data_IF_319468920427
#
_entry.id   IF_319468920427
#
_cell.length_a   1.000
_cell.length_b   1.000
_cell.length_c   1.000
_cell.angle_alpha   90.00
_cell.angle_beta   90.00
_cell.angle_gamma   90.00
#
_symmetry.space_group_name_H-M   'P 1'
#
loop_
_entity.id
_entity.type
_entity.pdbx_description
1 polymer ?
#
# COMPACT_ATOMS: atom_id res chain seq x y z
N UNK A 1 19.95 19.14 20.22
CA UNK A 1 18.16 19.34 20.10
C UNK A 1 17.21 18.26 19.48
N UNK A 2 17.94 17.72 18.37
CA UNK A 2 16.77 16.32 17.62
C UNK A 2 17.04 15.06 18.65
N UNK A 3 17.63 15.01 19.33
CA UNK A 3 17.48 13.40 20.64
C UNK A 3 16.62 13.89 21.17
N UNK A 4 16.35 15.19 22.06
CA UNK A 4 15.27 15.63 23.07
C UNK A 4 13.76 15.49 22.35
N UNK A 5 13.89 15.41 20.94
CA UNK A 5 12.60 15.50 20.32
C UNK A 5 12.44 13.75 19.43
N UNK A 6 13.73 13.24 19.54
CA UNK A 6 13.11 11.63 19.56
C UNK A 6 13.02 10.89 20.61
N UNK A 7 13.37 11.71 22.09
CA UNK A 7 13.01 10.72 23.13
C UNK A 7 11.68 11.59 23.34
N UNK A 8 11.36 12.41 23.46
CA UNK A 8 9.43 12.79 23.40
C UNK A 8 9.04 11.67 22.67
N UNK A 9 9.48 11.54 21.35
CA UNK A 9 8.83 10.49 20.64
C UNK A 9 8.59 8.98 21.30
N UNK A 10 9.44 8.86 21.87
CA UNK A 10 9.86 7.26 22.12
C UNK A 10 8.71 7.20 23.50
N UNK A 11 8.43 8.38 24.51
CA UNK A 11 7.54 8.63 25.48
C UNK A 11 5.95 8.65 24.63
N UNK A 12 6.00 8.48 23.81
CA UNK A 12 4.18 8.65 23.65
C UNK A 12 3.93 10.24 23.12
N UNK A 13 5.03 10.97 23.28
CA UNK A 13 4.69 12.73 22.60
C UNK A 13 4.90 12.71 21.37
N UNK A 14 3.76 12.39 20.84
CA UNK A 14 3.79 12.83 19.43
C UNK A 14 2.89 13.75 18.55
N UNK A 15 3.29 14.91 18.53
CA UNK A 15 2.44 15.99 17.66
C UNK A 15 2.80 16.40 16.48
N UNK A 16 1.66 16.56 15.59
CA UNK A 16 2.17 17.33 14.05
C UNK A 16 3.27 18.87 14.38
N UNK A 17 3.98 18.79 14.80
CA UNK A 17 4.74 19.85 14.95
C UNK A 17 6.39 18.82 15.32
N UNK A 18 6.15 17.90 16.62
CA UNK A 18 7.01 17.32 16.63
C UNK A 18 7.28 16.55 15.58
N UNK A 19 6.72 15.98 14.48
CA UNK A 19 6.62 14.98 13.53
C UNK A 19 7.33 15.88 12.49
N UNK A 20 6.49 17.40 12.38
CA UNK A 20 7.54 18.00 10.93
C UNK A 20 9.03 18.12 11.58
N UNK A 21 9.11 18.08 12.61
CA UNK A 21 10.71 18.88 13.43
C UNK A 21 11.48 17.53 13.22
N UNK A 22 11.17 16.54 13.57
CA UNK A 22 11.86 15.31 13.53
C UNK A 22 11.81 14.58 11.74
N UNK A 23 11.33 15.26 10.93
CA UNK A 23 10.89 14.74 9.59
C UNK A 23 11.93 15.64 8.71
N UNK A 24 11.86 16.97 9.21
CA UNK A 24 12.95 17.95 8.23
C UNK A 24 14.25 18.04 8.92
N UNK A 25 14.38 17.85 10.36
CA UNK A 25 15.67 17.55 11.00
C UNK A 25 16.92 15.85 10.79
N UNK A 26 15.55 15.30 10.37
CA UNK A 26 16.45 13.86 9.57
C UNK A 26 16.51 14.16 8.01
N UNK A 27 16.74 15.39 7.38
CA UNK A 27 17.19 15.40 6.64
C UNK A 27 19.07 15.39 6.47
N UNK A 28 19.36 14.98 7.78
CA UNK A 28 20.36 15.32 8.20
C UNK A 28 21.06 13.46 8.34
N UNK A 29 21.92 13.12 7.82
CA UNK A 29 22.13 11.79 7.58
C UNK A 29 22.29 10.71 9.30
N UNK A 30 22.97 11.55 10.13
CA UNK A 30 23.29 10.74 11.58
C UNK A 30 21.44 11.16 12.20
N UNK A 31 20.87 12.33 11.75
CA UNK A 31 19.63 12.13 12.61
C UNK A 31 18.98 11.65 12.06
N UNK A 32 18.63 11.15 10.59
CA UNK A 32 17.86 9.95 9.81
C UNK A 32 17.95 9.03 10.28
N UNK A 33 19.28 8.40 10.89
CA UNK A 33 19.55 7.07 11.27
C UNK A 33 19.51 6.67 12.45
N UNK A 34 19.35 7.70 13.40
CA UNK A 34 19.05 8.02 14.84
C UNK A 34 17.52 7.66 14.78
N UNK A 35 16.78 8.14 13.79
CA UNK A 35 15.33 8.25 13.35
C UNK A 35 14.40 7.07 13.43
N UNK A 36 15.20 6.14 12.10
CA UNK A 36 15.36 4.78 11.70
C UNK A 36 15.63 3.89 12.64
N UNK A 37 16.67 4.16 13.63
CA UNK A 37 16.85 2.77 14.96
C UNK A 37 15.48 2.96 15.99
N UNK A 38 15.31 4.05 16.23
CA UNK A 38 13.87 3.89 17.03
C UNK A 38 12.88 3.98 16.19
N UNK A 39 12.31 4.13 15.10
CA UNK A 39 11.24 3.43 14.33
C UNK A 39 10.79 1.91 14.48
N UNK A 40 12.52 1.51 14.07
CA UNK A 40 12.55 -0.19 13.90
C UNK A 40 12.47 -0.73 15.22
N UNK A 41 13.14 0.32 15.89
CA UNK A 41 12.67 -0.50 17.60
C UNK A 41 11.00 -0.44 17.99
N UNK A 42 10.20 0.44 17.74
CA UNK A 42 8.87 0.90 17.77
C UNK A 42 8.16 -0.19 17.03
N UNK A 43 8.80 -0.09 15.94
CA UNK A 43 7.86 -1.62 15.36
C UNK A 43 7.96 -2.86 15.61
N UNK A 44 9.21 -3.19 15.88
CA UNK A 44 9.74 -4.12 16.92
C UNK A 44 8.92 -4.78 18.38
N UNK A 45 8.51 -3.89 19.19
CA UNK A 45 8.05 -3.78 19.90
C UNK A 45 6.57 -3.65 19.97
N UNK A 46 5.78 -3.11 18.86
CA UNK A 46 4.59 -3.13 18.37
C UNK A 46 3.92 -4.32 18.11
N UNK A 47 4.73 -4.93 16.72
CA UNK A 47 4.05 -5.97 15.26
C UNK A 47 5.30 -7.10 16.13
N UNK A 48 5.85 -7.06 17.07
CA UNK A 48 6.97 -8.10 16.30
C UNK A 48 8.16 -8.10 15.13
N UNK A 49 8.63 -9.27 15.11
CA UNK A 49 10.06 -9.34 14.12
C UNK A 49 9.49 -10.22 12.60
N UNK A 50 7.92 -10.70 12.84
CA UNK A 50 7.59 -11.63 12.09
C UNK A 50 7.14 -10.90 10.55
N UNK A 51 7.58 -11.47 9.77
CA UNK A 51 6.52 -10.76 8.17
C UNK A 51 5.70 -11.95 7.59
N UNK A 52 4.66 -11.07 6.92
CA UNK A 52 3.57 -11.81 6.06
C UNK A 52 3.77 -11.60 4.65
N UNK A 53 3.74 -12.48 4.04
CA UNK A 53 3.87 -12.99 2.58
C UNK A 53 2.44 -12.26 2.25
N UNK A 54 2.44 -11.29 0.90
CA UNK A 54 1.11 -10.90 0.48
C UNK A 54 1.55 -11.02 -1.16
N UNK A 55 0.33 -10.87 -1.90
CA UNK A 55 0.47 -11.44 -3.15
C UNK A 55 -0.45 -10.11 -3.86
N UNK A 56 0.03 -9.80 -4.86
CA UNK A 56 -1.32 -8.59 -5.87
C UNK A 56 -1.99 -8.96 -6.79
N UNK A 57 -2.80 -9.07 -7.71
CA UNK A 57 -3.34 -8.66 -8.97
C UNK A 57 -3.44 -7.69 -9.32
N UNK A 58 -2.77 -6.71 -9.93
CA UNK A 58 -3.28 -5.44 -10.80
C UNK A 58 -4.15 -5.30 -11.79
N UNK A 59 -4.47 -3.96 -12.21
CA UNK A 59 -5.79 -3.89 -13.62
C UNK A 59 -6.52 -4.65 -13.15
N UNK A 60 -7.41 -5.24 -12.26
CA UNK A 60 -8.31 -6.31 -12.93
C UNK A 60 -9.65 -5.49 -12.77
N UNK A 61 -9.82 -4.14 -13.24
CA UNK A 61 -10.88 -3.62 -13.97
C UNK A 61 -10.34 -1.90 -13.96
N UNK A 62 -10.83 -1.44 -15.74
CA UNK A 62 -10.52 -0.19 -15.87
C UNK A 62 -10.91 0.58 -15.55
N UNK A 63 -10.21 2.02 -15.61
CA UNK A 63 -10.06 3.16 -14.83
C UNK A 63 -10.73 4.06 -15.79
N UNK A 64 -12.17 4.85 -15.36
CA UNK A 64 -13.32 5.19 -15.87
C UNK A 64 -12.75 6.98 -15.81
N UNK A 65 -11.79 7.26 -14.61
CA UNK A 65 -11.33 8.79 -14.35
C UNK A 65 -11.69 9.03 -15.87
N UNK A 66 -11.76 10.31 -15.96
CA UNK A 66 -11.57 11.56 -16.73
C UNK A 66 -11.87 13.02 -16.11
N UNK A 67 -10.77 13.94 -16.33
CA UNK A 67 -9.64 13.58 -17.12
C UNK A 67 -9.09 12.56 -16.45
N UNK A 68 -7.83 11.94 -17.03
CA UNK A 68 -6.78 10.95 -15.77
C UNK A 68 -5.80 11.67 -14.90
N UNK A 69 -5.10 10.76 -14.08
CA UNK A 69 -4.48 11.17 -13.33
C UNK A 69 -3.12 11.20 -13.95
N UNK A 70 -2.69 12.88 -13.76
CA UNK A 70 -1.60 13.13 -14.78
C UNK A 70 0.28 12.03 -14.50
N UNK A 71 0.28 11.52 -13.69
CA UNK A 71 1.11 10.73 -13.34
C UNK A 71 0.81 9.18 -13.26
N UNK A 72 -0.40 9.08 -13.62
CA UNK A 72 -0.57 7.62 -13.47
C UNK A 72 -0.30 6.56 -15.13
N UNK A 73 0.32 5.80 -14.82
CA UNK A 73 0.19 4.85 -16.23
C UNK A 73 -0.21 3.52 -15.84
N UNK A 74 -1.12 3.58 -14.53
CA UNK A 74 -1.77 2.39 -13.16
C UNK A 74 -3.84 2.22 -14.24
N UNK A 75 -3.69 2.32 -15.55
CA UNK A 75 -4.94 1.88 -15.99
C UNK A 75 -4.75 0.70 -17.00
N UNK A 76 -6.36 -0.15 -16.47
CA UNK A 76 -6.46 -1.23 -17.44
C UNK A 76 -7.81 -0.69 -18.66
N UNK A 77 -7.13 -0.98 -19.74
CA UNK A 77 -8.74 -1.28 -20.98
C UNK A 77 -9.86 -2.07 -20.82
N UNK A 78 -9.15 -2.95 -20.06
CA UNK A 78 -9.95 -3.80 -20.56
C UNK A 78 -10.12 -4.60 -18.66
N UNK A 79 -11.16 -5.54 -18.13
CA UNK A 79 -11.55 -6.38 -17.29
C UNK A 79 -10.68 -7.49 -17.08
N UNK A 80 -10.28 -7.75 -16.04
CA UNK A 80 -9.43 -9.02 -15.67
C UNK A 80 -10.56 -10.34 -15.45
N UNK A 81 -11.40 -11.32 -16.66
CA UNK A 81 -12.29 -12.06 -16.04
C UNK A 81 -12.32 -12.40 -14.26
N UNK A 82 -13.43 -12.96 -13.96
CA UNK A 82 -13.79 -13.37 -12.56
C UNK A 82 -13.19 -14.86 -12.60
N UNK A 83 -13.54 -15.88 -13.34
CA UNK A 83 -13.02 -16.84 -13.58
C UNK A 83 -11.01 -17.03 -13.43
N UNK A 84 -10.52 -15.96 -14.10
CA UNK A 84 -9.43 -16.29 -14.54
C UNK A 84 -8.76 -15.43 -12.71
N UNK A 85 -9.01 -14.82 -12.39
CA UNK A 85 -9.17 -14.01 -11.05
C UNK A 85 -9.17 -15.59 -9.97
N UNK A 86 -10.00 -15.89 -10.36
CA UNK A 86 -10.50 -17.54 -9.36
C UNK A 86 -9.20 -18.39 -9.28
N UNK A 87 -8.89 -18.95 -10.68
CA UNK A 87 -7.22 -19.37 -10.53
C UNK A 87 -6.29 -18.83 -10.02
N UNK A 88 -6.12 -17.50 -10.06
CA UNK A 88 -4.59 -17.15 -9.77
C UNK A 88 -4.70 -17.17 -8.53
N UNK A 89 -6.00 -16.83 -7.54
CA UNK A 89 -6.01 -16.37 -6.98
C UNK A 89 -5.60 -18.17 -5.72
N UNK A 90 -6.41 -19.49 -6.40
CA UNK A 90 -6.27 -20.74 -5.75
C UNK A 90 -4.78 -21.29 -6.29
N UNK A 91 -4.30 -20.55 -6.86
CA UNK A 91 -2.82 -20.92 -7.27
C UNK A 91 -2.15 -20.53 -6.37
N UNK A 92 -2.41 -19.09 -6.00
CA UNK A 92 -1.66 -18.26 -4.78
C UNK A 92 -1.53 -19.07 -3.60
N UNK A 93 -2.83 -19.49 -3.29
CA UNK A 93 -3.03 -20.04 -2.12
C UNK A 93 -2.49 -21.15 -2.11
N UNK A 94 -2.02 -22.29 -2.97
CA UNK A 94 -1.05 -23.56 -3.23
C UNK A 94 -0.11 -22.78 -2.80
N UNK A 95 0.77 -21.88 -3.47
CA UNK A 95 2.18 -21.14 -3.25
C UNK A 95 1.97 -20.96 -1.66
N UNK A 96 1.26 -20.92 -0.74
CA UNK A 96 1.02 -20.59 0.55
C UNK A 96 1.13 -19.35 1.02
N UNK A 97 0.22 -18.26 0.50
CA UNK A 97 0.18 -16.80 0.18
C UNK A 97 -1.10 -17.32 1.17
N UNK A 98 -1.62 -16.23 2.24
CA UNK A 98 -2.80 -15.95 2.93
C UNK A 98 -3.13 -14.73 2.06
N UNK A 99 -2.61 -13.55 1.96
CA UNK A 99 -3.70 -12.86 1.44
C UNK A 99 -3.43 -12.13 0.36
N UNK A 100 -4.40 -11.75 -0.31
CA UNK A 100 -4.39 -10.98 -2.09
C UNK A 100 -5.15 -10.08 -2.52
N UNK A 101 -3.93 -8.61 -2.76
CA UNK A 101 -4.80 -7.69 -3.00
C UNK A 101 -5.25 -7.48 -4.71
N UNK A 102 -6.67 -7.54 -4.42
CA UNK A 102 -7.09 -6.67 -5.75
C UNK A 102 -7.04 -5.46 -6.32
N UNK A 103 -6.22 -4.81 -7.40
CA UNK A 103 -5.89 -3.81 -7.57
C UNK A 103 -6.57 -3.20 -9.35
N UNK A 104 -7.38 -1.96 -9.37
CA UNK A 104 -7.79 -1.68 -10.34
C UNK A 104 -8.17 -0.19 -10.80
N UNK A 105 -8.79 -0.07 -11.92
CA UNK A 105 -9.46 1.82 -12.21
C UNK A 105 -10.21 1.85 -10.93
N UNK A 106 -10.71 3.21 -10.98
CA UNK A 106 -11.43 4.33 -10.76
C UNK A 106 -13.04 4.53 -11.42
N UNK A 107 -14.10 4.55 -10.86
CA UNK A 107 -15.17 4.69 -11.54
C UNK A 107 -15.86 5.69 -10.35
N UNK A 108 -15.97 7.21 -10.82
CA UNK A 108 -17.45 7.98 -9.70
C UNK A 108 -18.45 7.20 -9.62
N UNK A 109 -18.84 6.62 -10.58
CA UNK A 109 -19.80 6.18 -10.47
C UNK A 109 -20.09 4.68 -9.68
N UNK A 110 -19.55 4.02 -9.51
CA UNK A 110 -19.16 3.09 -8.77
C UNK A 110 -18.98 1.46 -10.01
N UNK A 111 -18.42 0.58 -8.99
CA UNK A 111 -18.39 -0.52 -9.46
C UNK A 111 -18.72 -2.07 -8.67
N UNK A 112 -19.77 -1.25 -8.27
CA UNK A 112 -20.25 -2.13 -6.95
C UNK A 112 -20.66 -4.20 -7.33
N UNK A 113 -20.86 -4.00 -8.92
CA UNK A 113 -21.49 -5.56 -9.53
C UNK A 113 -20.21 -6.38 -9.14
N UNK A 114 -19.29 -5.50 -10.34
CA UNK A 114 -18.45 -6.08 -10.55
C UNK A 114 -17.43 -6.23 -9.90
N UNK A 115 -16.96 -5.70 -8.29
CA UNK A 115 -16.25 -6.02 -6.93
C UNK A 115 -17.32 -7.25 -6.42
N UNK A 116 -18.36 -7.27 -6.17
CA UNK A 116 -18.83 -8.53 -5.65
C UNK A 116 -18.77 -9.44 -6.55
N UNK A 117 -18.97 -9.61 -7.94
CA UNK A 117 -18.46 -11.33 -9.08
C UNK A 117 -16.84 -11.54 -8.51
N UNK A 118 -16.38 -10.07 -8.96
CA UNK A 118 -14.51 -10.63 -8.42
C UNK A 118 -14.61 -11.28 -6.98
N UNK A 119 -15.08 -10.69 -6.26
CA UNK A 119 -14.62 -11.34 -4.73
C UNK A 119 -15.41 -12.95 -4.62
N UNK A 120 -16.85 -12.54 -5.00
CA UNK A 120 -17.62 -14.07 -4.78
C UNK A 120 -16.18 -15.19 -5.74
N UNK A 121 -16.40 -14.87 -6.97
CA UNK A 121 -15.46 -15.72 -7.58
C UNK A 121 -14.42 -16.63 -7.25
N UNK A 122 -13.47 -15.50 -6.48
CA UNK A 122 -12.45 -15.93 -5.19
C UNK A 122 -12.75 -16.44 -4.30
N UNK A 123 -13.91 -16.45 -3.62
CA UNK A 123 -14.33 -17.16 -2.46
C UNK A 123 -14.50 -18.72 -2.70
N UNK A 124 -15.20 -18.56 -4.21
CA UNK A 124 -15.83 -20.14 -4.66
C UNK A 124 -14.54 -21.18 -4.85
N UNK A 125 -13.39 -20.53 -5.05
CA UNK A 125 -12.35 -21.62 -5.10
C UNK A 125 -11.07 -21.61 -3.97
N UNK A 126 -10.95 -20.91 -3.57
CA UNK A 126 -9.94 -20.31 -2.45
C UNK A 126 -10.39 -19.67 -1.47
N UNK A 127 -9.63 -19.79 0.20
CA UNK A 127 -10.00 -19.34 1.57
C UNK A 127 -9.14 -17.95 1.73
N UNK A 128 -8.44 -17.18 0.63
CA UNK A 128 -7.10 -16.82 0.39
C UNK A 128 -8.04 -15.04 0.93
N UNK A 129 -7.06 -14.74 1.75
CA UNK A 129 -7.79 -13.03 2.07
C UNK A 129 -7.92 -12.11 1.71
N UNK A 130 -8.96 -12.02 1.06
CA UNK A 130 -9.09 -10.51 0.21
C UNK A 130 -9.35 -9.15 0.46
N UNK A 131 -8.51 -8.23 0.00
CA UNK A 131 -8.39 -7.17 -0.25
C UNK A 131 -8.89 -6.13 -1.33
N UNK A 132 -9.21 -5.11 -1.48
CA UNK A 132 -9.41 -4.45 -2.44
C UNK A 132 -9.89 -3.01 -2.45
N UNK A 133 -8.87 -2.38 -3.83
CA UNK A 133 -7.98 -1.46 -4.25
C UNK A 133 -8.82 -0.88 -5.83
N UNK A 134 -10.16 -0.80 -5.63
CA UNK A 134 -10.79 -0.43 -6.99
C UNK A 134 -11.62 0.60 -6.85
N UNK A 135 -10.70 2.16 -6.30
CA UNK A 135 -11.56 3.31 -6.84
C UNK A 135 -12.28 3.61 -5.48
N UNK A 136 -13.05 4.86 -5.12
CA UNK A 136 -13.37 5.48 -4.10
C UNK A 136 -14.82 5.13 -4.37
N UNK A 137 -15.19 4.52 -4.94
CA UNK A 137 -17.08 4.70 -5.30
C UNK A 137 -17.48 3.28 -4.82
N UNK A 138 -17.64 2.93 -3.88
CA UNK A 138 -18.40 1.79 -3.25
C UNK A 138 -19.76 2.20 -2.39
N UNK A 139 -20.48 1.78 -3.01
CA UNK A 139 -21.95 2.11 -1.90
C UNK A 139 -21.41 1.49 -0.59
N UNK A 140 -22.36 2.28 0.39
CA UNK A 140 -22.51 1.40 1.91
C UNK A 140 -22.95 0.29 1.78
N UNK A 141 -23.51 -0.06 1.03
CA UNK A 141 -24.32 -1.51 1.15
C UNK A 141 -23.41 -2.20 0.55
N UNK A 142 -22.79 -1.54 -0.87
CA UNK A 142 -21.47 -3.04 -0.92
C UNK A 142 -20.42 -3.22 -0.13
N UNK A 143 -20.11 -1.97 0.91
CA UNK A 143 -19.07 -2.40 2.12
C UNK A 143 -19.33 -3.22 3.07
N UNK A 144 -21.07 -2.92 3.25
CA UNK A 144 -21.45 -4.22 4.26
C UNK A 144 -21.56 -5.42 3.12
N UNK A 145 -21.61 -5.61 2.11
CA UNK A 145 -21.64 -6.66 1.55
C UNK A 145 -20.49 -7.57 1.16
N UNK A 146 -19.49 -6.61 0.91
CA UNK A 146 -18.18 -7.33 0.80
C UNK A 146 -17.73 -7.47 2.43
N UNK A 147 -18.46 -7.04 3.65
CA UNK A 147 -17.70 -7.64 5.27
C UNK A 147 -18.27 -8.74 5.28
N UNK A 148 -19.45 -8.62 4.88
CA UNK A 148 -20.49 -10.19 4.67
C UNK A 148 -19.65 -11.31 4.41
N UNK A 149 -18.69 -11.19 3.31
CA UNK A 149 -18.15 -12.11 2.64
C UNK A 149 -17.01 -12.32 2.99
N UNK A 150 -16.39 -11.78 4.38
CA UNK A 150 -15.05 -11.82 5.37
C UNK A 150 -14.23 -11.32 4.15
N UNK A 151 -14.40 -10.24 3.99
CA UNK A 151 -13.22 -9.72 3.53
C UNK A 151 -12.40 -9.16 4.28
N UNK A 152 -11.11 -9.28 3.98
CA UNK A 152 -9.88 -8.28 4.84
C UNK A 152 -9.82 -7.17 5.46
N UNK A 153 -9.57 -6.08 3.97
CA UNK A 153 -9.71 -5.09 4.48
C UNK A 153 -10.57 -4.32 3.28
N UNK A 154 -10.86 -2.96 2.70
CA UNK A 154 -11.24 -1.93 1.52
C UNK A 154 -9.94 -0.83 1.32
N UNK A 155 -9.56 -0.32 0.36
CA UNK A 155 -8.58 0.26 0.30
C UNK A 155 -9.41 1.56 0.05
N UNK A 156 -8.92 2.81 0.47
CA UNK A 156 -9.24 3.86 0.13
C UNK A 156 -8.13 5.04 -0.13
N UNK A 157 -7.28 5.02 -1.55
CA UNK A 157 -6.20 5.35 -1.30
C UNK A 157 -5.95 6.99 -1.86
N UNK A 158 -5.80 7.90 -0.50
CA UNK A 158 -5.99 9.23 -0.52
C UNK A 158 -4.66 9.59 -1.54
N UNK A 159 -3.57 9.14 -1.04
CA UNK A 159 -2.26 9.67 -1.93
C UNK A 159 -1.63 10.40 -1.62
N UNK A 160 -2.50 12.04 -1.50
CA UNK A 160 -2.14 13.17 -0.85
C UNK A 160 -3.74 13.98 -0.40
N UNK A 161 -3.48 14.26 0.83
CA UNK A 161 -4.50 15.24 1.65
C UNK A 161 -4.40 17.00 0.85
N UNK A 162 -3.50 17.26 0.41
CA UNK A 162 -3.33 18.42 0.26
C UNK A 162 -4.39 18.73 -1.24
N UNK A 163 -5.08 19.18 -1.09
CA UNK A 163 -6.35 19.70 -2.14
C UNK A 163 -5.73 20.40 -3.25
N UNK A 164 -4.94 21.15 -3.20
CA UNK A 164 -4.06 21.74 -4.40
C UNK A 164 -3.37 20.45 -5.38
N UNK A 165 -2.47 20.01 -4.70
CA UNK A 165 -1.97 18.99 -5.20
C UNK A 165 -2.57 17.68 -5.45
N UNK A 166 -3.96 17.54 -4.95
CA UNK A 166 -4.59 16.33 -5.63
C UNK A 166 -5.38 17.03 -6.82
N UNK A 167 -5.86 18.02 -6.61
CA UNK A 167 -6.98 18.71 -7.91
C UNK A 167 -5.63 18.59 -9.31
N UNK A 168 -4.73 19.19 -8.96
CA UNK A 168 -3.58 19.01 -9.85
C UNK A 168 -2.92 17.77 -10.45
N UNK A 169 -2.88 16.54 -9.60
CA UNK A 169 -2.17 15.42 -10.26
C UNK A 169 -3.45 14.47 -10.48
N UNK A 170 -4.84 14.71 -10.24
CA UNK A 170 -5.82 13.73 -9.91
C UNK A 170 -7.08 14.73 -10.57
N UNK A 171 -7.23 15.30 -11.53
CA UNK A 171 -8.27 16.25 -11.86
C UNK A 171 -9.43 15.67 -12.13
N UNK A 172 -9.85 14.62 -12.61
CA UNK A 172 -10.90 13.93 -12.53
C UNK A 172 -11.38 12.47 -11.57
N UNK A 173 -10.18 12.90 -10.58
CA UNK A 173 -10.53 11.77 -9.01
C UNK A 173 -11.15 13.09 -8.31
N UNK A 174 -11.74 12.33 -6.96
CA UNK A 174 -12.87 12.84 -6.21
C UNK A 174 -11.96 12.52 -4.81
N UNK A 175 -11.17 13.12 -3.67
CA UNK A 175 -10.56 13.22 -3.07
C UNK A 175 -11.36 12.98 -1.52
N UNK A 176 -12.47 13.83 -1.67
CA UNK A 176 -13.95 14.19 -1.01
C UNK A 176 -14.33 12.72 -0.97
N UNK A 177 -14.97 11.87 -2.14
CA UNK A 177 -15.68 10.40 -2.20
C UNK A 177 -14.25 9.38 -1.71
N UNK A 178 -13.18 9.34 -1.87
CA UNK A 178 -12.12 8.74 -0.82
C UNK A 178 -12.08 8.89 0.48
N UNK A 179 -12.38 9.87 1.01
CA UNK A 179 -12.37 10.35 2.28
C UNK A 179 -13.92 9.99 2.73
N UNK A 180 -14.85 9.91 2.57
CA UNK A 180 -15.94 9.16 2.42
C UNK A 180 -16.07 8.02 2.75
N UNK A 181 -15.50 6.78 1.60
CA UNK A 181 -15.25 5.63 2.01
C UNK A 181 -14.83 5.23 3.25
N UNK A 182 -13.38 5.88 3.45
CA UNK A 182 -13.18 5.64 4.89
C UNK A 182 -13.86 5.54 6.04
N UNK A 183 -14.61 6.79 6.06
CA UNK A 183 -15.40 7.10 7.12
C UNK A 183 -17.07 6.28 7.14
N UNK A 184 -17.36 5.71 5.72
CA UNK A 184 -18.47 4.56 5.76
C UNK A 184 -17.31 3.34 6.40
N UNK A 185 -16.27 3.02 5.83
CA UNK A 185 -15.33 1.59 6.70
C UNK A 185 -15.31 1.81 7.93
N UNK A 186 -15.31 2.78 8.45
CA UNK A 186 -14.74 2.95 9.97
C UNK A 186 -16.02 2.85 11.14
N UNK A 187 -17.90 3.28 10.58
CA UNK A 187 -19.15 3.35 10.48
C UNK A 187 -19.25 2.28 10.76
N UNK A 188 -19.12 1.06 9.58
CA UNK A 188 -19.40 0.10 9.08
C UNK A 188 -18.58 -1.01 10.07
N UNK A 189 -17.28 -0.53 10.88
CA UNK A 189 -16.97 -1.53 11.77
C UNK A 189 -15.33 -2.49 10.64
N UNK A 190 -15.75 -1.84 9.37
CA UNK A 190 -14.69 -2.87 8.31
C UNK A 190 -12.87 -2.25 8.35
N UNK A 191 -12.01 -3.17 8.08
CA UNK A 191 -10.36 -2.47 8.45
C UNK A 191 -10.65 -1.49 6.83
N UNK A 192 -9.58 -0.70 7.49
CA UNK A 192 -8.98 0.37 6.38
C UNK A 192 -7.86 0.06 6.27
N UNK A 193 -7.30 -0.06 4.56
CA UNK A 193 -6.42 0.55 4.03
C UNK A 193 -6.46 1.68 3.01
N UNK A 194 -4.88 2.68 3.70
CA UNK A 194 -4.44 3.83 2.65
C UNK A 194 -3.42 3.94 2.33
N UNK A 195 -2.76 4.58 1.13
CA UNK A 195 -1.80 5.02 0.85
C UNK A 195 -1.94 6.37 0.71
N UNK A 196 0.20 6.49 0.64
CA UNK A 196 0.71 7.86 0.31
C UNK A 196 1.65 8.19 -0.42
N UNK A 197 1.55 8.71 -1.77
CA UNK A 197 2.31 9.06 -2.73
C UNK A 197 3.38 9.78 -2.21
N UNK A 198 4.32 9.93 -2.22
CA UNK A 198 5.52 10.87 -1.92
C UNK A 198 5.99 11.32 -2.80
N UNK A 199 6.72 12.71 -3.28
CA UNK A 199 7.26 13.57 -4.35
C UNK A 199 5.93 13.72 -5.42
N UNK A 200 4.96 13.83 -5.30
CA UNK A 200 3.55 14.35 -5.93
C UNK A 200 3.83 15.68 -5.96
N UNK A 201 4.73 16.23 -5.21
CA UNK A 201 4.21 17.98 -4.95
C UNK A 201 3.67 18.60 -3.61
N UNK A 202 3.28 17.61 -2.83
CA UNK A 202 3.20 17.62 -1.65
C UNK A 202 4.50 18.34 -0.90
N UNK A 203 4.26 19.35 0.36
CA UNK A 203 5.17 19.27 1.51
C UNK A 203 5.58 18.78 2.55
N UNK A 204 5.79 18.47 3.35
CA UNK A 204 6.33 18.53 4.85
C UNK A 204 5.05 18.31 5.90
N UNK A 205 4.42 19.57 5.77
CA UNK A 205 3.23 19.81 6.22
C UNK A 205 2.31 18.78 5.92
N UNK A 206 1.95 18.77 4.95
CA UNK A 206 1.04 17.87 3.94
C UNK A 206 0.94 16.44 4.31
N UNK A 207 2.55 15.88 4.88
CA UNK A 207 2.77 14.48 4.79
C UNK A 207 2.06 14.71 6.18
N UNK A 208 2.99 15.61 6.93
CA UNK A 208 2.07 15.34 8.39
C UNK A 208 0.60 15.11 8.97
N UNK A 209 -0.04 16.38 8.04
CA UNK A 209 -1.36 16.40 8.29
C UNK A 209 -2.00 15.25 7.70
N UNK A 210 -1.61 14.44 6.33
CA UNK A 210 -1.62 13.34 5.95
C UNK A 210 -1.78 12.12 7.00
N UNK A 211 -0.68 12.12 7.60
CA UNK A 211 -0.72 11.10 8.51
C UNK A 211 -1.49 11.21 9.79
N UNK A 212 -1.54 12.27 10.37
CA UNK A 212 -2.76 12.82 11.47
C UNK A 212 -3.96 12.46 11.30
N UNK A 213 -4.53 13.09 9.67
CA UNK A 213 -6.19 12.63 9.19
C UNK A 213 -5.84 11.28 9.61
N UNK A 214 -5.02 10.60 9.01
CA UNK A 214 -5.70 8.77 8.87
C UNK A 214 -5.31 8.08 10.16
N UNK A 215 -4.99 8.91 11.12
CA UNK A 215 -4.87 8.43 12.37
C UNK A 215 -5.82 7.65 13.07
N UNK A 216 -6.71 9.03 13.13
CA UNK A 216 -8.02 9.14 13.38
C UNK A 216 -8.57 7.82 13.29
N UNK A 217 -8.82 6.95 12.22
CA UNK A 217 -9.54 5.68 11.91
C UNK A 217 -9.23 4.82 12.95
N UNK A 218 -10.19 4.36 13.77
CA UNK A 218 -9.77 3.21 14.64
C UNK A 218 -9.77 1.49 14.12
N UNK A 219 -10.46 1.87 12.54
CA UNK A 219 -9.92 0.60 11.50
C UNK A 219 -9.58 0.75 10.75
N UNK A 220 -8.02 1.88 10.50
CA UNK A 220 -6.74 1.50 9.84
C UNK A 220 -6.18 0.83 10.53
N UNK A 221 -5.87 -0.55 9.31
CA UNK A 221 -5.07 -1.93 9.48
C UNK A 221 -3.78 -1.40 9.01
N UNK A 222 -3.59 -1.11 7.25
CA UNK A 222 -2.59 -0.62 6.75
C UNK A 222 -2.51 0.80 6.41
N UNK A 223 -0.84 1.03 6.16
CA UNK A 223 -0.87 2.63 5.33
C UNK A 223 0.41 2.02 4.55
N UNK A 224 -0.03 2.25 3.31
CA UNK A 224 1.34 1.63 1.94
C UNK A 224 1.57 3.00 1.77
N UNK A 225 3.07 3.09 1.26
CA UNK A 225 4.01 4.22 0.92
C UNK A 225 4.38 3.86 -0.82
N UNK A 226 3.89 4.72 -1.65
CA UNK A 226 4.13 4.81 -3.18
C UNK A 226 5.18 6.12 -3.44
N UNK A 227 6.12 5.42 -3.73
CA UNK A 227 7.50 6.77 -3.90
C UNK A 227 7.09 7.16 -5.41
N UNK A 228 6.62 8.14 -6.14
CA UNK A 228 6.92 8.74 -6.95
C UNK A 228 7.91 8.66 -8.01
N UNK A 229 7.41 8.32 -9.54
CA UNK A 229 8.43 8.17 -10.40
C UNK A 229 7.50 8.52 -11.80
N UNK A 230 8.68 9.40 -11.77
CA UNK A 230 7.83 9.79 -13.77
C UNK A 230 8.37 9.08 -14.71
N UNK A 231 6.45 8.72 -15.31
CA UNK A 231 6.55 7.68 -16.25
C UNK A 231 6.27 8.61 -17.68
N UNK A 232 7.43 8.59 -18.98
CA UNK A 232 7.24 8.64 -20.23
C UNK A 232 6.03 9.68 -21.22
N UNK A 233 4.89 7.84 -20.39
CA UNK A 233 3.65 7.90 -21.25
C UNK A 233 2.38 9.08 -20.55
N UNK A 234 2.94 10.14 -19.36
CA UNK A 234 2.33 10.73 -18.77
C UNK A 234 2.85 12.19 -18.36
N UNK A 235 2.03 12.87 -18.34
CA UNK A 235 1.82 14.67 -17.89
C UNK A 235 3.01 14.93 -16.99
N UNK A 236 3.19 13.85 -16.02
CA UNK A 236 4.06 14.29 -15.09
C UNK A 236 5.81 13.79 -15.38
N UNK A 237 5.66 13.76 -16.88
CA UNK A 237 7.41 13.18 -17.19
C UNK A 237 8.65 13.49 -16.88
N UNK A 238 8.04 15.16 -16.97
CA UNK A 238 9.42 15.64 -16.30
C UNK A 238 9.40 16.19 -15.12
N UNK A 239 8.98 15.65 -14.33
CA UNK A 239 8.48 16.00 -12.52
C UNK A 239 9.74 15.48 -11.95
N UNK A 240 10.57 15.54 -11.02
CA UNK A 240 11.57 15.16 -9.89
C UNK A 240 11.12 14.07 -9.87
N UNK A 241 12.06 13.04 -9.76
CA UNK A 241 12.17 11.77 -9.03
C UNK A 241 12.06 11.57 -7.63
N UNK A 242 11.06 10.74 -6.91
CA UNK A 242 11.54 10.84 -5.41
C UNK A 242 12.18 9.56 -4.70
N UNK A 243 13.12 10.14 -4.24
CA UNK A 243 14.41 9.14 -3.75
C UNK A 243 13.36 7.94 -2.76
N UNK A 244 14.57 6.48 -2.75
CA UNK A 244 13.68 5.61 -1.67
C UNK A 244 13.79 6.02 -0.26
N UNK A 245 15.27 7.09 0.06
CA UNK A 245 15.88 7.78 1.71
C UNK A 245 14.48 8.88 1.80
N UNK A 246 14.32 9.61 1.11
CA UNK A 246 12.78 9.97 0.95
C UNK A 246 11.53 9.70 1.91
N UNK A 247 11.27 8.47 0.93
CA UNK A 247 10.13 7.58 1.61
C UNK A 247 10.47 6.81 2.75
N UNK A 248 11.80 6.66 3.31
CA UNK A 248 11.62 6.14 4.08
C UNK A 248 12.37 6.66 5.29
N UNK A 249 11.70 8.23 5.82
CA UNK A 249 12.35 9.11 6.08
C UNK A 249 10.83 9.29 6.82
N UNK A 250 9.83 9.98 5.59
CA UNK A 250 8.15 9.37 5.78
C UNK A 250 8.22 8.37 6.83
N UNK A 251 8.53 7.19 6.37
CA UNK A 251 7.68 6.06 7.25
C UNK A 251 8.25 5.58 8.49
N UNK A 252 9.39 6.37 8.78
CA UNK A 252 10.12 6.57 10.03
C UNK A 252 9.00 6.99 10.87
N UNK A 253 8.79 8.72 10.44
CA UNK A 253 8.06 8.84 11.13
C UNK A 253 6.30 8.87 11.31
N UNK A 254 5.73 7.94 10.16
CA UNK A 254 5.04 7.57 10.70
C UNK A 254 4.62 6.19 11.47
N UNK A 255 5.81 5.32 11.87
CA UNK A 255 5.73 4.67 12.71
C UNK A 255 5.52 5.07 14.19
N UNK A 256 6.07 5.78 13.86
CA UNK A 256 6.48 6.96 15.95
C UNK A 256 4.69 7.15 16.08
N UNK A 257 4.43 8.13 15.01
CA UNK A 257 3.02 8.34 14.69
C UNK A 257 1.67 7.22 15.27
N UNK A 258 2.05 6.21 14.73
CA UNK A 258 1.18 4.65 14.55
C UNK A 258 1.48 3.37 14.69
N UNK A 259 2.57 3.68 16.14
CA UNK A 259 3.22 1.95 16.20
C UNK A 259 2.17 0.20 15.67
N UNK A 260 1.42 0.65 15.86
CA UNK A 260 0.71 -0.78 15.64
C UNK A 260 -0.29 -0.86 14.12
N UNK A 261 0.12 0.57 13.38
CA UNK A 261 -0.46 0.11 11.84
C UNK A 261 0.72 -0.79 10.91
N UNK A 262 0.16 -1.64 10.10
CA UNK A 262 1.31 -2.44 9.38
C UNK A 262 1.85 -0.96 8.01
N UNK A 263 2.65 -1.23 7.94
CA UNK A 263 3.32 0.15 7.29
C UNK A 263 3.80 -0.54 5.84
N UNK A 264 3.48 -0.60 4.46
CA UNK A 264 4.13 -1.25 3.03
C UNK A 264 4.53 -0.23 2.55
N UNK A 265 5.12 -0.85 1.72
CA UNK A 265 5.43 -0.63 0.23
C UNK A 265 4.51 -0.86 -0.77
N UNK A 266 4.03 0.29 -1.80
CA UNK A 266 3.62 0.36 -2.79
C UNK A 266 3.66 1.10 -3.81
N UNK A 267 2.92 1.46 -4.84
CA UNK A 267 3.67 1.48 -5.91
C UNK A 267 5.21 2.49 -6.45
N UNK A 268 5.93 2.39 -7.36
CA UNK A 268 7.43 2.84 -7.49
C UNK A 268 8.19 2.71 -6.66
N UNK A 269 8.08 1.71 -5.88
CA UNK A 269 9.30 1.03 -5.17
C UNK A 269 10.04 -0.24 -5.34
N UNK A 270 10.96 -0.54 -5.33
CA UNK A 270 11.29 -2.26 -6.05
C UNK A 270 11.66 -2.97 -4.54
N UNK A 271 12.00 -4.01 -4.91
CA UNK A 271 12.58 -5.29 -4.33
C UNK A 271 13.83 -4.76 -3.34
N UNK A 272 14.53 -4.19 -3.84
CA UNK A 272 16.22 -3.15 -3.70
C UNK A 272 15.44 -2.38 -2.14
N UNK A 273 14.17 -1.86 -2.34
CA UNK A 273 13.78 -0.76 -1.53
C UNK A 273 13.42 -1.75 0.02
N UNK A 274 13.13 -3.03 0.21
CA UNK A 274 12.74 -3.67 1.21
C UNK A 274 13.31 -3.21 2.32
N UNK A 275 15.33 -3.34 2.46
CA UNK A 275 16.18 -3.51 3.27
C UNK A 275 15.80 -1.75 3.95
N UNK A 276 15.86 -1.12 3.15
CA UNK A 276 15.50 0.88 3.96
C UNK A 276 14.77 0.46 4.41
N UNK A 277 13.29 0.04 3.73
CA UNK A 277 12.15 0.27 4.16
C UNK A 277 11.79 -0.68 5.79
N UNK A 278 12.75 -1.68 6.15
CA UNK A 278 12.80 -2.36 7.48
C UNK A 278 13.33 -1.41 8.16
N UNK A 279 14.79 -0.76 8.08
CA UNK A 279 15.27 0.33 9.05
C UNK A 279 14.74 0.76 9.46
N UNK A 280 13.56 1.63 7.99
CA UNK A 280 12.98 2.74 8.60
C UNK A 280 11.59 2.28 9.89
N UNK A 281 11.52 1.58 10.00
CA UNK A 281 9.99 0.96 10.77
C UNK A 281 8.78 0.49 9.59
N UNK A 282 9.18 -0.18 8.82
CA UNK A 282 8.45 -0.59 7.91
C UNK A 282 8.05 -2.14 8.41
N UNK A 283 6.86 -2.30 8.21
CA UNK A 283 6.61 -3.71 8.46
C UNK A 283 5.34 -3.98 8.87
N UNK A 284 4.41 -5.28 8.64
CA UNK A 284 4.86 -6.67 8.87
C UNK A 284 4.61 -7.10 7.61
N UNK A 285 3.94 -6.60 6.25
CA UNK A 285 3.66 -7.28 5.18
C UNK A 285 4.72 -7.17 4.06
N UNK A 286 4.63 -8.45 3.32
CA UNK A 286 5.79 -8.24 1.93
C UNK A 286 5.01 -9.20 0.77
N UNK A 287 5.09 -8.24 -0.05
CA UNK A 287 4.68 -7.94 -1.87
C UNK A 287 5.58 -9.35 -1.87
N UNK A 288 5.15 -10.69 -2.35
CA UNK A 288 6.12 -11.89 -2.60
C UNK A 288 5.80 -12.21 -4.44
N UNK A 289 4.67 -12.08 -4.76
CA UNK A 289 3.96 -12.71 -6.00
C UNK A 289 3.11 -11.55 -6.78
N UNK A 290 3.56 -11.84 -7.70
CA UNK A 290 2.54 -10.61 -8.48
C UNK A 290 1.98 -11.33 -9.67
N UNK A 291 0.79 -11.24 -10.20
CA UNK A 291 0.09 -11.56 -11.07
C UNK A 291 -0.02 -10.56 -12.66
N UNK A 292 0.06 -11.18 -13.80
CA UNK A 292 0.11 -10.10 -14.76
C UNK A 292 0.13 -11.31 -16.08
N UNK A 293 -1.14 -10.58 -17.00
CA UNK A 293 -1.64 -10.74 -17.97
C UNK A 293 -0.62 -10.88 -19.59
N UNK A 294 0.36 -11.23 -19.25
CA UNK A 294 1.77 -10.94 -19.64
C UNK A 294 2.84 -11.76 -19.18
N UNK A 295 3.73 -12.79 -19.75
CA UNK A 295 4.73 -13.19 -19.46
C UNK A 295 5.67 -12.17 -18.96
N UNK A 296 6.53 -11.97 -17.82
CA UNK A 296 7.68 -11.32 -17.26
C UNK A 296 9.02 -11.87 -17.62
N UNK A 297 9.35 -11.17 -17.54
CA UNK A 297 11.05 -11.83 -17.61
C UNK A 297 11.42 -12.04 -16.27
N UNK A 298 11.62 -12.93 -15.49
CA UNK A 298 11.93 -13.10 -13.93
C UNK A 298 13.64 -12.50 -14.02
N UNK A 299 13.21 -11.97 -12.92
CA UNK A 299 14.91 -11.92 -12.45
C UNK A 299 15.45 -12.90 -11.48
N UNK A 300 17.18 -12.98 -11.06
CA UNK A 300 17.70 -14.06 -10.51
C UNK A 300 16.69 -14.38 -8.80
N UNK A 301 16.70 -15.83 -8.78
CA UNK A 301 15.94 -16.64 -8.06
C UNK A 301 14.43 -15.96 -7.85
N UNK A 302 14.17 -15.70 -9.18
CA UNK A 302 12.86 -15.37 -9.22
C UNK A 302 12.09 -16.36 -10.27
N UNK A 303 10.59 -17.06 -10.52
CA UNK A 303 9.79 -17.34 -11.17
C UNK A 303 8.96 -17.27 -11.99
N UNK A 304 8.26 -17.48 -12.83
CA UNK A 304 7.28 -17.04 -14.13
C UNK A 304 6.59 -18.44 -13.97
N UNK A 305 5.32 -18.82 -13.14
CA UNK A 305 4.62 -19.60 -13.17
C UNK A 305 3.65 -19.19 -13.93
N UNK A 306 2.73 -20.06 -15.31
CA UNK A 306 2.09 -19.83 -15.75
C UNK A 306 0.82 -20.29 -15.15
N UNK A 307 -0.39 -20.38 -14.83
CA UNK A 307 -1.43 -20.41 -14.57
C UNK A 307 -2.63 -20.93 -15.67
N UNK A 308 -2.95 -20.12 -16.40
CA UNK A 308 -3.76 -19.77 -17.78
C UNK A 308 -3.40 -19.19 -18.79
N UNK A 309 -3.69 -19.26 -19.71
CA UNK A 309 -3.65 -18.34 -21.13
C UNK A 309 -4.21 -17.44 -20.37
N UNK A 310 -2.67 -16.46 -20.56
CA UNK A 310 -3.13 -14.62 -20.26
C UNK A 310 -2.79 -14.77 -18.84
N UNK A 311 -2.18 -15.30 -18.07
CA UNK A 311 -2.40 -15.83 -16.46
C UNK A 311 -1.18 -15.86 -15.74
N UNK A 312 -0.08 -15.12 -15.63
CA UNK A 312 0.94 -15.82 -15.20
C UNK A 312 1.63 -15.01 -13.73
N UNK A 313 2.05 -15.81 -12.83
CA UNK A 313 2.62 -15.64 -11.52
C UNK A 313 4.18 -15.05 -11.41
N UNK A 314 3.98 -13.99 -11.09
CA UNK A 314 5.87 -13.98 -10.75
C UNK A 314 6.20 -14.23 -9.74
N UNK A 315 6.13 -15.11 -9.07
CA UNK A 315 7.35 -15.28 -7.59
C UNK A 315 8.33 -15.20 -7.03
N UNK A 316 8.26 -14.22 -6.42
CA UNK A 316 9.87 -13.51 -5.93
C UNK A 316 10.22 -13.79 -4.49
N UNK A 317 9.11 -14.67 -3.71
CA UNK A 317 9.85 -15.40 -2.51
C UNK A 317 11.13 -15.66 -1.97
N UNK A 318 11.73 -16.43 -3.16
CA UNK A 318 13.32 -16.65 -2.72
C UNK A 318 14.06 -15.70 -2.83
N UNK A 319 13.88 -14.60 -3.74
CA UNK A 319 14.63 -13.13 -3.57
C UNK A 319 14.49 -12.53 -2.20
N UNK A 320 13.03 -12.00 -2.18
CA UNK A 320 12.61 -11.47 -0.69
C UNK A 320 13.30 -12.47 0.58
N UNK A 321 13.22 -13.41 0.29
CA UNK A 321 13.78 -14.01 1.76
C UNK A 321 14.83 -14.03 2.27
N UNK A 322 15.90 -13.81 0.93
CA UNK A 322 17.36 -13.35 0.81
C UNK A 322 17.53 -12.42 1.54
N UNK A 323 17.15 -11.38 1.11
CA UNK A 323 17.23 -9.87 1.51
C UNK A 323 16.89 -9.68 3.27
N UNK A 324 15.74 -10.71 3.69
CA UNK A 324 15.09 -10.57 4.92
C UNK A 324 16.28 -11.72 5.96
N UNK A 325 16.61 -12.51 5.38
CA UNK A 325 17.83 -13.35 6.60
C UNK A 325 19.15 -12.14 6.17
N UNK A 326 19.51 -11.69 5.37
CA UNK A 326 20.41 -11.15 5.68
C UNK A 326 20.35 -9.87 6.67
N UNK A 327 19.06 -9.18 6.67
CA UNK A 327 18.43 -8.40 7.88
C UNK A 327 18.09 -9.17 9.34
N UNK A 328 18.89 -10.43 9.35
CA UNK A 328 18.01 -11.06 10.74
C UNK A 328 16.64 -11.01 10.48
N UNK A 329 15.57 -11.33 9.56
CA UNK A 329 14.10 -11.34 9.66
C UNK A 329 13.86 -12.58 8.63
N UNK A 330 12.41 -12.94 9.28
CA UNK A 330 11.95 -14.26 8.59
C UNK A 330 10.41 -14.07 8.24
N UNK A 331 10.26 -14.83 7.43
CA UNK A 331 8.98 -15.59 6.94
C UNK A 331 8.03 -16.23 7.82
N UNK A 332 6.91 -15.56 8.55
CA UNK A 332 6.01 -16.82 8.69
C UNK A 332 4.64 -17.15 7.70
N UNK A 333 4.19 -18.04 8.08
CA UNK A 333 3.65 -18.15 7.29
C UNK A 333 1.77 -18.19 7.56
N UNK A 334 1.34 -18.77 9.05
CA UNK A 334 0.48 -18.74 9.68
C UNK A 334 -0.36 -18.33 10.37
N UNK A 335 0.29 -16.83 10.46
CA UNK A 335 -0.34 -15.16 10.96
C UNK A 335 -0.57 -14.27 10.08
N UNK A 336 -1.90 -14.16 10.99
CA UNK A 336 -2.19 -12.81 11.17
C UNK A 336 -2.54 -12.05 12.34
#
# INVERSE_FOLDING_TARGET
MYDKLLEKARNGEITEEISLQLLEGSRELQNALKLFALASEVRDDALGKDLYWTAGISRVIPCKIVPRCRYCTYYARSEFPPEKLAKAAKKLEELGLKQLHLSGGSNLQGYDKEIIEMVQAVREVSNIDVEVNLGCSFSPETVRRLKSMNMLSITSSLETISEDVFKDAKPGDSLEMKKRLMETCEREGVPIRSMILIGLGESNEDRIRHLFYIRQFTQLSHLNFSRFMPYQDTAYKDHPRCSPWEVARVIAVARLIMPNVHLGLAAGNTMDDIPLWLMAGGGNQVGAAHVSRTPVIPGSEEQVIMVDEGVYILNRMNAVKRYLKDMGRDIYFDRY
#
